data_IF_432491997982
#
_entry.id   IF_432491997982
#
_cell.length_a   1.000
_cell.length_b   1.000
_cell.length_c   1.000
_cell.angle_alpha   90.00
_cell.angle_beta   90.00
_cell.angle_gamma   90.00
#
_symmetry.space_group_name_H-M   'P 1'
#
loop_
_entity.id
_entity.type
_entity.pdbx_description
1 polymer ?
#
# COMPACT_ATOMS: atom_id res chain seq x y z
N UNK A 1 -17.65 8.39 9.60
CA UNK A 1 -17.15 7.34 8.00
C UNK A 1 -15.62 8.07 7.55
N UNK A 2 -15.20 9.27 7.36
CA UNK A 2 -13.78 10.27 7.04
C UNK A 2 -13.33 10.30 8.35
N UNK A 3 -13.76 10.26 9.30
CA UNK A 3 -12.92 10.05 10.67
C UNK A 3 -11.76 8.88 10.27
N UNK A 4 -12.89 7.68 10.11
CA UNK A 4 -12.38 6.35 10.58
C UNK A 4 -10.93 5.68 9.16
N UNK A 5 -11.21 6.40 8.14
CA UNK A 5 -10.07 6.41 6.75
C UNK A 5 -8.98 6.80 7.17
N UNK A 6 -9.40 7.95 8.11
CA UNK A 6 -7.69 9.21 8.15
C UNK A 6 -7.16 7.65 9.62
N UNK A 7 -8.07 7.52 10.22
CA UNK A 7 -7.16 7.07 11.33
C UNK A 7 -6.45 5.78 10.98
N UNK A 8 -7.01 4.92 10.01
CA UNK A 8 -6.65 3.83 9.11
C UNK A 8 -5.74 3.93 7.99
N UNK A 9 -5.11 4.88 7.49
CA UNK A 9 -4.11 5.48 6.75
C UNK A 9 -3.14 6.00 8.05
N UNK A 10 -3.31 6.68 9.01
CA UNK A 10 -2.30 7.28 10.02
C UNK A 10 -1.62 5.57 10.88
N UNK A 11 -2.57 4.62 11.15
CA UNK A 11 -1.99 3.86 11.43
C UNK A 11 -1.36 2.99 10.97
N UNK A 12 -1.72 2.27 9.93
CA UNK A 12 -1.41 1.35 8.91
C UNK A 12 0.27 1.83 7.99
N UNK A 13 0.00 3.10 7.88
CA UNK A 13 1.57 3.94 7.66
C UNK A 13 2.79 3.62 8.92
N UNK A 14 2.08 4.01 10.30
CA UNK A 14 3.30 4.24 10.93
C UNK A 14 3.20 3.01 11.05
N UNK A 15 2.97 1.54 11.19
CA UNK A 15 3.58 -0.07 11.42
C UNK A 15 4.57 -0.01 10.53
N UNK A 16 4.47 1.14 9.41
CA UNK A 16 5.31 0.48 8.25
C UNK A 16 6.45 1.69 8.57
N UNK A 17 6.34 2.95 9.57
CA UNK A 17 7.58 3.80 9.65
C UNK A 17 7.35 4.61 9.11
N UNK A 18 6.28 4.72 8.27
CA UNK A 18 5.81 6.19 7.63
C UNK A 18 4.81 7.10 8.43
N UNK A 19 5.51 8.52 8.75
CA UNK A 19 4.85 9.34 9.73
C UNK A 19 4.03 10.49 8.59
N UNK A 20 2.14 9.85 8.48
CA UNK A 20 1.77 11.20 7.65
C UNK A 20 1.05 12.10 8.61
N UNK A 21 1.13 13.26 7.32
CA UNK A 21 -0.06 14.29 7.84
C UNK A 21 -1.29 13.89 7.93
N UNK A 22 -2.03 14.14 9.30
CA UNK A 22 -3.63 13.58 9.16
C UNK A 22 -4.31 14.93 8.81
N UNK A 23 -3.91 16.03 8.53
CA UNK A 23 -4.56 16.93 7.65
C UNK A 23 -4.69 16.73 6.32
N UNK A 24 -3.44 16.69 5.60
CA UNK A 24 -3.26 16.18 4.44
C UNK A 24 -3.80 14.97 3.99
N UNK A 25 -3.64 14.08 5.01
CA UNK A 25 -4.52 12.35 4.62
C UNK A 25 -6.17 13.11 4.43
N UNK A 26 -6.66 13.39 5.32
CA UNK A 26 -8.02 14.63 5.61
C UNK A 26 -8.24 14.82 3.98
N UNK A 27 -7.72 15.91 3.86
CA UNK A 27 -8.14 16.84 2.95
C UNK A 27 -7.72 16.01 1.49
N UNK A 28 -6.98 15.23 1.32
CA UNK A 28 -6.78 14.14 0.32
C UNK A 28 -8.04 13.40 -0.15
N UNK A 29 -8.22 12.77 1.32
CA UNK A 29 -9.93 12.06 1.40
C UNK A 29 -10.75 12.15 0.48
N UNK A 30 -11.13 13.43 1.15
CA UNK A 30 -12.34 14.99 0.70
C UNK A 30 -12.06 15.05 -0.68
N UNK A 31 -10.66 14.96 -1.50
CA UNK A 31 -11.23 15.35 -2.71
C UNK A 31 -11.55 14.34 -3.75
N UNK A 32 -10.99 13.15 -3.09
CA UNK A 32 -11.39 11.62 -3.76
C UNK A 32 -12.95 11.32 -3.32
N UNK A 33 -13.83 11.96 -2.68
CA UNK A 33 -14.94 12.10 -2.23
C UNK A 33 -15.58 13.01 -2.74
N UNK A 34 -15.29 13.78 -3.62
CA UNK A 34 -15.94 15.17 -4.16
C UNK A 34 -16.21 16.32 -3.21
N UNK A 35 -15.61 15.64 -1.97
CA UNK A 35 -16.10 16.61 -0.66
C UNK A 35 -15.00 17.99 -0.69
N UNK A 36 -15.74 19.21 -0.35
CA UNK A 36 -15.38 20.57 -0.46
C UNK A 36 -13.92 20.70 0.73
N UNK A 37 -13.16 20.61 0.31
CA UNK A 37 -12.02 21.18 1.25
C UNK A 37 -10.81 22.01 0.97
N UNK A 38 -9.89 21.73 1.16
CA UNK A 38 -8.69 23.24 1.03
C UNK A 38 -7.54 22.72 -0.28
N UNK A 39 -7.04 23.83 -0.76
CA UNK A 39 -5.78 23.61 -1.48
C UNK A 39 -4.68 23.11 -1.15
N UNK A 40 -4.48 21.99 0.51
CA UNK A 40 -3.11 21.81 0.75
C UNK A 40 -2.20 20.98 -0.13
N UNK A 41 -1.44 21.17 0.30
CA UNK A 41 -0.36 20.28 -0.88
C UNK A 41 0.19 18.87 0.30
N UNK A 42 -0.21 17.87 -0.44
CA UNK A 42 0.11 16.78 -0.06
C UNK A 42 1.20 15.90 -0.73
N UNK A 43 1.72 14.97 0.44
CA UNK A 43 3.27 14.43 -0.29
C UNK A 43 2.69 13.18 -1.08
N UNK A 44 3.24 12.63 -1.98
CA UNK A 44 2.82 11.50 -2.66
C UNK A 44 2.90 9.90 -1.86
N UNK A 45 3.14 9.90 -1.07
CA UNK A 45 2.68 8.54 0.22
C UNK A 45 1.10 9.05 0.43
N UNK A 46 1.00 10.08 1.21
CA UNK A 46 0.11 10.81 1.59
C UNK A 46 -1.18 10.78 0.83
N UNK A 47 -0.89 11.29 -0.68
CA UNK A 47 -1.88 11.02 -1.59
C UNK A 47 -2.01 9.44 -2.41
N UNK A 48 -1.01 9.00 -2.08
CA UNK A 48 -1.23 7.26 -2.30
C UNK A 48 -2.12 6.51 -1.52
N UNK A 49 -1.88 6.89 -0.40
CA UNK A 49 -2.47 5.99 0.87
C UNK A 49 -4.25 6.80 0.34
N UNK A 50 -4.45 7.85 0.69
CA UNK A 50 -5.80 8.34 0.17
C UNK A 50 -6.26 7.90 -0.80
N UNK A 51 -5.47 7.92 -2.05
CA UNK A 51 -6.34 7.14 -3.36
C UNK A 51 -6.62 6.09 -2.71
N UNK A 52 -5.56 4.69 -2.56
CA UNK A 52 -6.09 3.87 -2.21
C UNK A 52 -7.55 2.92 -1.63
N UNK A 53 -7.59 3.71 -0.13
CA UNK A 53 -8.75 4.04 0.29
C UNK A 53 -9.97 4.40 -0.12
N UNK A 54 -9.81 5.35 -1.15
CA UNK A 54 -11.12 5.80 -1.97
C UNK A 54 -11.25 5.05 -2.71
N UNK A 55 -10.27 3.72 -3.47
CA UNK A 55 -10.42 2.76 -4.04
C UNK A 55 -11.42 1.81 -3.94
N UNK A 56 -10.96 1.38 -2.55
CA UNK A 56 -11.83 0.44 -2.11
C UNK A 56 -13.02 0.20 -1.60
N UNK A 57 -13.05 2.16 -0.91
CA UNK A 57 -14.59 2.49 -1.16
C UNK A 57 -15.73 2.17 -2.03
N UNK A 58 -14.86 2.78 -3.11
CA UNK A 58 -15.62 2.46 -4.59
C UNK A 58 -15.36 0.90 -5.36
N UNK A 59 -14.82 0.23 -4.90
CA UNK A 59 -14.42 -0.95 -5.70
C UNK A 59 -14.88 -2.26 -4.61
N UNK A 60 -15.29 -1.77 -3.59
CA UNK A 60 -15.96 -3.34 -3.04
C UNK A 60 -16.22 -4.50 -2.97
N UNK A 61 -17.34 -4.13 -3.58
CA UNK A 61 -18.50 -5.38 -4.45
C UNK A 61 -17.19 -5.99 -5.89
N UNK A 62 -16.44 -5.48 -6.18
CA UNK A 62 -15.83 -6.16 -7.47
C UNK A 62 -14.63 -7.26 -6.61
N UNK A 63 -14.59 -8.63 -7.71
CA UNK A 63 -13.94 -9.65 -7.03
C UNK A 63 -12.36 -9.38 -6.98
N UNK A 64 -11.75 -9.34 -6.11
CA UNK A 64 -9.82 -9.19 -5.91
C UNK A 64 -9.41 -9.84 -7.89
N UNK A 65 -8.83 -9.26 -8.30
CA UNK A 65 -7.74 -9.41 -9.43
C UNK A 65 -6.42 -9.03 -9.45
N UNK A 66 -5.45 -9.20 -10.28
CA UNK A 66 -3.96 -9.41 -9.72
C UNK A 66 -3.93 -7.51 -10.29
N UNK A 67 -4.84 -7.46 -11.41
CA UNK A 67 -4.39 -5.84 -11.95
C UNK A 67 -5.01 -5.12 -10.87
N UNK A 68 -6.16 -5.56 -9.98
CA UNK A 68 -6.86 -4.36 -8.63
C UNK A 68 -5.51 -5.07 -7.81
N UNK A 69 -4.78 -5.52 -7.47
CA UNK A 69 -3.56 -5.55 -6.53
C UNK A 69 -2.59 -4.85 -7.57
N UNK A 70 -2.04 -4.78 -8.51
CA UNK A 70 -0.78 -3.87 -9.09
C UNK A 70 -1.62 -2.92 -9.00
N UNK A 71 -2.48 -2.36 -9.28
CA UNK A 71 -3.04 -0.85 -8.90
C UNK A 71 -2.93 -0.28 -7.78
N UNK A 72 -3.58 -1.17 -6.72
CA UNK A 72 -3.12 -0.45 -5.44
C UNK A 72 -1.73 -0.57 -5.10
N UNK A 73 -0.89 -1.60 -5.57
CA UNK A 73 0.55 -1.23 -5.38
C UNK A 73 1.31 0.10 -5.81
N UNK A 74 0.66 0.52 -6.98
CA UNK A 74 1.13 1.81 -7.78
C UNK A 74 0.49 2.91 -6.34
N UNK A 75 -0.67 2.67 -6.06
CA UNK A 75 -1.12 3.89 -5.17
C UNK A 75 -0.06 3.78 -4.32
N UNK A 76 -0.03 3.14 -3.66
CA UNK A 76 0.89 2.89 -2.07
C UNK A 76 2.57 3.46 -2.31
N UNK A 77 3.00 3.08 -3.38
CA UNK A 77 4.30 3.15 -3.59
C UNK A 77 4.48 4.69 -4.18
N UNK A 78 3.24 5.76 -4.64
CA UNK A 78 3.32 6.67 -5.43
C UNK A 78 4.60 7.51 -4.65
N UNK A 79 5.68 7.69 -5.27
CA UNK A 79 6.82 9.02 -5.44
C UNK A 79 8.02 8.12 -4.98
N UNK A 80 7.67 6.51 -4.91
CA UNK A 80 8.86 5.88 -4.31
C UNK A 80 9.92 5.76 -5.78
N UNK A 81 11.13 6.20 -5.31
CA UNK A 81 12.05 5.21 -6.50
C UNK A 81 13.04 4.66 -6.27
N UNK A 82 12.99 4.06 -4.91
CA UNK A 82 13.81 2.40 -4.37
C UNK A 82 13.73 1.65 -4.88
N UNK A 83 12.18 1.48 -5.68
CA UNK A 83 11.63 0.24 -5.67
C UNK A 83 11.94 -0.22 -7.39
N UNK A 84 12.64 -1.61 -7.47
CA UNK A 84 12.57 -1.80 -8.97
C UNK A 84 11.62 -2.94 -9.40
N UNK A 85 10.59 -3.29 -8.62
CA UNK A 85 9.36 -3.47 -9.07
C UNK A 85 7.80 -2.85 -8.87
N UNK A 86 7.01 -1.80 -9.08
CA UNK A 86 6.24 -1.13 -9.07
C UNK A 86 5.01 -1.84 -9.68
N UNK A 87 3.79 -2.42 -9.02
CA UNK A 87 2.87 -2.27 -9.64
C UNK A 87 3.17 -3.91 -10.71
N UNK A 88 3.94 -5.01 -9.94
CA UNK A 88 3.56 -5.95 -10.05
C UNK A 88 4.38 -6.95 -8.97
N UNK A 89 4.36 -8.29 -9.75
CA UNK A 89 5.16 -9.13 -8.94
C UNK A 89 6.81 -8.87 -8.64
N UNK A 90 7.22 -9.22 -7.62
CA UNK A 90 8.72 -9.16 -7.25
C UNK A 90 9.60 -10.09 -8.00
N UNK A 91 10.79 -10.32 -8.99
CA UNK A 91 11.44 -10.73 -9.55
C UNK A 91 12.69 -10.98 -9.44
N UNK A 92 13.36 -9.98 -8.35
CA UNK A 92 14.72 -11.00 -7.77
C UNK A 92 14.76 -12.15 -7.18
N UNK A 93 16.50 -13.10 -7.27
CA UNK A 93 16.58 -14.37 -7.44
C UNK A 93 16.24 -14.66 -5.36
N UNK A 94 17.13 -13.11 -4.90
CA UNK A 94 17.08 -13.34 -3.72
C UNK A 94 16.15 -13.62 -2.98
N UNK A 95 15.97 -14.17 -1.59
CA UNK A 95 15.04 -14.69 -0.82
C UNK A 95 14.37 -13.20 -0.23
N UNK A 96 12.54 -13.58 -0.35
CA UNK A 96 12.01 -12.38 0.44
C UNK A 96 12.01 -12.93 2.24
N UNK A 97 12.19 -12.37 2.75
CA UNK A 97 12.02 -12.68 4.29
C UNK A 97 11.50 -11.45 4.93
N UNK A 98 10.64 -12.53 5.99
CA UNK A 98 9.93 -11.27 7.09
C UNK A 98 10.81 -11.33 8.45
N UNK A 99 11.43 -10.75 8.99
CA UNK A 99 12.58 -10.43 9.78
C UNK A 99 12.06 -9.44 10.77
N UNK A 100 12.59 -10.50 12.00
CA UNK A 100 12.41 -9.53 13.24
C UNK A 100 13.62 -9.10 14.01
N UNK A 101 14.22 -8.31 14.64
CA UNK A 101 15.39 -8.11 15.44
C UNK A 101 15.80 -6.84 14.52
N UNK A 102 17.09 -6.30 15.25
CA UNK A 102 18.15 -5.17 14.91
C UNK A 102 19.12 -5.76 13.87
N UNK A 103 18.94 -4.44 13.13
CA UNK A 103 19.31 -4.64 11.61
C UNK A 103 21.27 -5.51 11.26
N UNK A 104 21.82 -5.80 12.83
CA UNK A 104 23.16 -6.39 12.77
C UNK A 104 22.99 -8.10 13.25
N UNK A 105 21.35 -8.26 13.45
CA UNK A 105 21.12 -9.41 13.72
C UNK A 105 19.76 -9.95 13.60
N UNK A 106 19.05 -9.60 12.42
CA UNK A 106 17.92 -10.69 11.98
C UNK A 106 17.56 -11.29 11.77
N UNK A 107 16.78 -12.27 13.05
CA UNK A 107 15.95 -13.49 13.30
C UNK A 107 15.08 -13.56 12.01
N UNK A 108 15.10 -14.15 11.17
CA UNK A 108 14.40 -14.97 10.00
C UNK A 108 13.29 -15.75 10.30
N UNK A 109 11.63 -15.03 10.48
CA UNK A 109 10.74 -15.84 11.20
C UNK A 109 10.06 -16.54 9.71
N UNK A 110 10.21 -16.07 8.64
CA UNK A 110 9.39 -16.57 7.73
C UNK A 110 10.27 -16.20 6.33
N UNK A 111 10.04 -17.21 5.25
CA UNK A 111 11.15 -17.54 3.87
C UNK A 111 9.75 -17.64 3.33
N UNK A 112 9.17 -15.98 2.22
CA UNK A 112 8.59 -16.12 1.58
C UNK A 112 8.84 -16.80 0.41
N UNK A 113 7.78 -17.33 -0.85
CA UNK A 113 8.19 -18.32 -1.74
C UNK A 113 8.81 -17.87 -2.86
N UNK A 114 9.66 -18.61 -3.84
CA UNK A 114 10.72 -18.11 -4.75
C UNK A 114 10.05 -16.93 -5.61
N UNK A 115 10.55 -16.05 -5.90
CA UNK A 115 9.68 -15.15 -7.06
C UNK A 115 9.41 -15.64 -8.39
N UNK A 116 9.76 -16.82 -8.73
CA UNK A 116 9.28 -17.48 -10.05
C UNK A 116 7.71 -18.67 -9.70
N UNK A 117 7.47 -18.58 -8.30
CA UNK A 117 6.46 -19.60 -8.35
C UNK A 117 5.23 -18.17 -7.82
N UNK A 118 5.41 -16.79 -7.04
CA UNK A 118 4.39 -15.83 -6.58
C UNK A 118 3.22 -15.64 -7.08
N UNK A 119 3.15 -15.82 -8.74
CA UNK A 119 2.42 -15.60 -9.71
C UNK A 119 1.43 -17.11 -9.49
N UNK A 120 1.79 -17.98 -9.54
CA UNK A 120 1.28 -19.63 -9.03
C UNK A 120 0.21 -19.20 -8.10
N UNK A 121 1.08 -18.82 -7.05
CA UNK A 121 0.13 -18.87 -5.56
C UNK A 121 -0.43 -17.99 -5.35
N UNK A 122 -0.42 -16.81 -6.19
CA UNK A 122 -1.79 -15.97 -6.24
C UNK A 122 -2.50 -16.04 -6.94
N UNK A 123 -2.62 -16.82 -8.25
CA UNK A 123 -3.43 -17.54 -9.02
C UNK A 123 -4.38 -18.49 -8.05
N UNK A 124 -4.15 -18.88 -7.21
CA UNK A 124 -4.68 -20.03 -6.54
C UNK A 124 -5.29 -19.29 -4.89
N UNK A 125 -5.21 -18.06 -5.11
CA UNK A 125 -5.49 -17.12 -3.86
C UNK A 125 -6.35 -16.43 -4.32
N UNK A 126 -6.04 -15.54 -5.35
CA UNK A 126 -7.41 -14.80 -6.19
C UNK A 126 -8.26 -15.71 -6.91
N UNK A 127 -9.31 -15.76 -6.65
CA UNK A 127 -10.75 -16.90 -6.67
C UNK A 127 -12.01 -15.80 -7.64
#
# INVERSE_FOLDING_TARGET
MLCLQVDEALNTSEIEGEYLNRASVQSSIKRYFNIATDNRKASPAETGISELLADMYYSYEQPLSHDCLFRWHKMLTNGRRDLGAIGKYRTHLEPMQVVLGKYHEPTVHFEAPPSNIVRQEMDKFIK
#
